data_IF_651796011109
#
_entry.id   IF_651796011109
#
_cell.length_a   1.000
_cell.length_b   1.000
_cell.length_c   1.000
_cell.angle_alpha   90.00
_cell.angle_beta   90.00
_cell.angle_gamma   90.00
#
_symmetry.space_group_name_H-M   'P 1'
#
loop_
_entity.id
_entity.type
_entity.pdbx_description
1 polymer ?
#
# COMPACT_ATOMS: atom_id res chain seq x y z
N UNK A 1 -28.03 -8.05 1.89
CA UNK A 1 -27.09 -7.88 2.60
C UNK A 1 -27.58 -6.04 2.53
N UNK A 2 -27.48 -5.13 3.24
CA UNK A 2 -28.04 -3.86 3.19
C UNK A 2 -26.36 -3.01 3.01
N UNK A 3 -26.14 -2.37 2.38
CA UNK A 3 -24.85 -1.97 1.85
C UNK A 3 -25.28 -0.53 2.33
N UNK A 4 -25.66 -0.39 3.38
CA UNK A 4 -25.81 1.54 4.12
C UNK A 4 -24.51 1.28 4.82
N UNK A 5 -24.43 3.06 4.64
CA UNK A 5 -23.23 3.42 5.53
C UNK A 5 -22.85 3.16 6.62
N UNK A 6 -23.38 2.70 7.57
CA UNK A 6 -23.29 1.62 8.87
C UNK A 6 -22.50 0.17 8.32
N UNK A 7 -23.45 -0.37 7.57
CA UNK A 7 -22.40 -1.43 6.94
C UNK A 7 -20.99 -1.36 6.56
N UNK A 8 -20.76 -0.21 6.03
CA UNK A 8 -19.40 0.74 5.72
C UNK A 8 -18.75 0.64 6.63
N UNK A 9 -19.10 1.89 7.55
CA UNK A 9 -18.69 1.88 9.12
C UNK A 9 -18.06 0.24 9.56
N UNK A 10 -18.93 -0.66 9.97
CA UNK A 10 -18.88 -1.57 10.75
C UNK A 10 -17.69 -2.76 10.17
N UNK A 11 -17.69 -2.59 8.54
CA UNK A 11 -16.48 -3.41 7.86
C UNK A 11 -15.31 -2.99 8.03
N UNK A 12 -15.08 -1.17 7.84
CA UNK A 12 -13.98 -0.07 7.98
C UNK A 12 -13.59 -0.76 9.51
N UNK A 13 -14.31 -0.18 10.94
CA UNK A 13 -13.72 -0.79 11.94
C UNK A 13 -13.27 -2.30 12.02
N UNK A 14 -13.99 -3.26 11.56
CA UNK A 14 -13.15 -4.65 11.61
C UNK A 14 -11.87 -4.79 10.60
N UNK A 15 -11.89 -4.27 9.85
CA UNK A 15 -10.47 -4.15 8.94
C UNK A 15 -9.46 -3.78 9.78
N UNK A 16 -9.71 -2.28 10.45
CA UNK A 16 -8.79 -1.39 11.16
C UNK A 16 -8.34 -2.18 12.22
N UNK A 17 -9.06 -2.82 13.17
CA UNK A 17 -8.69 -3.30 14.41
C UNK A 17 -8.28 -4.93 13.81
N UNK A 18 -8.16 -5.47 12.45
CA UNK A 18 -7.93 -6.87 12.33
C UNK A 18 -8.90 -7.62 12.38
N UNK A 19 -10.12 -8.32 13.19
CA UNK A 19 -11.17 -8.72 13.11
C UNK A 19 -11.61 -9.51 12.25
N UNK A 20 -11.28 -8.76 10.69
CA UNK A 20 -11.32 -9.13 9.34
C UNK A 20 -10.24 -10.24 8.88
N UNK A 21 -9.78 -10.56 9.57
CA UNK A 21 -8.14 -11.51 10.02
C UNK A 21 -7.94 -12.63 11.20
N UNK A 22 -8.97 -12.28 12.07
CA UNK A 22 -8.71 -12.99 13.31
C UNK A 22 -8.39 -14.70 12.87
N UNK A 23 -9.23 -15.27 12.05
CA UNK A 23 -8.75 -16.94 11.56
C UNK A 23 -7.13 -17.02 10.80
N UNK A 24 -6.87 -15.96 10.75
CA UNK A 24 -5.32 -16.38 9.94
C UNK A 24 -4.22 -16.01 10.67
N UNK A 25 -4.84 -15.69 12.09
CA UNK A 25 -3.50 -15.17 13.81
C UNK A 25 -3.76 -16.03 14.60
N UNK A 26 -2.81 -15.81 15.67
CA UNK A 26 -2.72 -16.88 16.77
C UNK A 26 -3.70 -16.48 17.71
N UNK A 27 -3.86 -17.35 18.90
CA UNK A 27 -5.09 -17.47 19.64
C UNK A 27 -4.61 -15.87 20.36
N UNK A 28 -3.44 -15.59 20.78
CA UNK A 28 -3.23 -15.16 21.96
C UNK A 28 -3.19 -13.51 20.66
N UNK A 29 -2.91 -13.32 19.40
CA UNK A 29 -3.07 -12.38 18.96
C UNK A 29 -4.22 -12.06 18.48
N UNK A 30 -5.56 -13.12 18.50
CA UNK A 30 -7.09 -12.89 18.47
C UNK A 30 -7.63 -12.07 19.72
N UNK A 31 -6.98 -12.57 20.94
CA UNK A 31 -7.23 -12.15 22.40
C UNK A 31 -6.78 -10.94 22.09
N UNK A 32 -6.04 -10.43 21.85
CA UNK A 32 -5.36 -9.00 21.68
C UNK A 32 -6.12 -8.21 20.90
N UNK A 33 -6.47 -8.61 19.84
CA UNK A 33 -7.40 -7.89 18.79
C UNK A 33 -8.61 -7.90 19.47
N UNK A 34 -9.29 -8.88 19.51
CA UNK A 34 -10.67 -8.71 20.88
C UNK A 34 -10.47 -7.55 21.70
N UNK A 35 -9.98 -7.59 22.71
CA UNK A 35 -9.05 -6.54 23.73
C UNK A 35 -9.46 -5.52 23.09
N UNK A 36 -8.31 -5.08 22.08
CA UNK A 36 -8.06 -3.69 21.50
C UNK A 36 -9.38 -3.42 20.31
N UNK A 37 -10.08 -4.10 19.93
CA UNK A 37 -11.28 -3.50 19.13
C UNK A 37 -11.94 -3.26 19.85
N UNK A 38 -12.14 -3.57 21.32
CA UNK A 38 -13.53 -2.76 22.24
C UNK A 38 -13.18 -1.20 22.57
N UNK A 39 -11.79 -0.85 22.25
CA UNK A 39 -11.96 0.65 22.44
C UNK A 39 -12.01 1.57 21.05
N UNK A 40 -12.84 2.36 21.24
CA UNK A 40 -13.47 3.13 20.28
C UNK A 40 -12.19 4.04 19.72
N UNK A 41 -11.37 4.21 18.72
CA UNK A 41 -10.87 5.11 17.62
C UNK A 41 -11.22 6.46 17.67
N UNK A 42 -10.29 7.09 17.77
CA UNK A 42 -10.29 8.78 17.23
C UNK A 42 -11.80 9.03 16.50
N UNK A 43 -11.51 8.64 15.12
CA UNK A 43 -12.16 9.22 14.03
C UNK A 43 -14.04 8.53 14.10
N UNK A 44 -14.11 7.83 14.82
CA UNK A 44 -15.24 7.27 15.39
C UNK A 44 -16.74 8.16 16.23
N UNK A 45 -15.87 9.13 17.22
CA UNK A 45 -16.88 10.23 17.59
C UNK A 45 -16.85 11.50 17.15
N UNK A 46 -15.63 11.90 15.99
CA UNK A 46 -15.45 13.09 15.40
C UNK A 46 -16.23 13.88 14.83
N UNK A 47 -17.58 13.19 14.24
CA UNK A 47 -18.65 13.68 13.19
C UNK A 47 -19.86 12.91 14.13
N UNK A 48 -20.16 13.29 15.05
CA UNK A 48 -21.59 13.41 15.60
C UNK A 48 -23.05 12.63 14.82
N UNK A 49 -23.94 12.18 14.42
CA UNK A 49 -24.52 12.18 13.51
C UNK A 49 -24.57 12.36 12.12
N UNK A 50 -23.17 12.56 11.95
CA UNK A 50 -23.10 12.41 10.61
C UNK A 50 -22.11 10.94 9.76
N UNK A 51 -22.40 10.06 9.99
CA UNK A 51 -22.36 8.44 9.34
C UNK A 51 -21.11 8.45 8.29
N UNK A 52 -21.51 9.44 7.36
CA UNK A 52 -20.86 9.25 5.60
C UNK A 52 -19.34 10.06 6.02
N UNK A 53 -19.51 11.16 6.68
CA UNK A 53 -18.47 11.94 7.53
C UNK A 53 -17.44 11.20 8.23
N UNK A 54 -18.46 10.30 9.59
CA UNK A 54 -17.59 9.57 10.30
C UNK A 54 -16.93 8.05 9.36
N UNK A 55 -17.59 8.01 8.29
CA UNK A 55 -16.49 7.18 7.46
C UNK A 55 -15.33 7.54 6.69
N UNK A 56 -15.64 8.51 5.78
CA UNK A 56 -14.52 9.35 5.11
C UNK A 56 -13.63 9.68 6.15
N UNK A 57 -13.64 10.02 7.22
CA UNK A 57 -12.53 10.62 8.15
C UNK A 57 -11.96 9.55 8.92
N UNK A 58 -12.90 8.14 9.16
CA UNK A 58 -12.09 6.95 9.47
C UNK A 58 -11.39 6.32 7.84
N UNK A 59 -11.45 6.68 7.07
CA UNK A 59 -11.11 6.03 5.67
C UNK A 59 -9.64 6.74 5.13
N UNK A 60 -9.69 7.73 5.85
CA UNK A 60 -8.20 8.52 5.99
C UNK A 60 -7.34 8.19 6.76
N UNK A 61 -7.86 7.97 7.93
CA UNK A 61 -6.89 8.03 8.99
C UNK A 61 -5.93 6.85 8.96
N UNK A 62 -4.80 7.20 9.37
CA UNK A 62 -3.77 5.88 9.52
C UNK A 62 -4.56 4.88 10.61
N UNK A 63 -4.16 3.74 10.15
CA UNK A 63 -4.37 2.48 11.19
C UNK A 63 -3.88 2.92 12.73
N UNK A 64 -4.32 2.49 14.04
CA UNK A 64 -4.18 2.68 15.64
C UNK A 64 -1.75 2.36 14.80
N UNK A 65 -1.11 2.69 15.52
CA UNK A 65 0.01 2.66 15.64
C UNK A 65 0.45 1.20 16.20
N UNK A 66 -0.36 1.03 17.13
CA UNK A 66 0.13 -0.24 18.07
C UNK A 66 0.04 -1.78 16.76
N UNK A 67 -0.71 -1.67 15.80
CA UNK A 67 -0.87 -2.72 14.97
C UNK A 67 -0.01 -2.34 13.89
N UNK A 68 0.40 -1.25 13.42
CA UNK A 68 1.57 -1.07 12.43
C UNK A 68 2.20 -1.44 13.41
N UNK A 69 2.96 -1.24 14.80
CA UNK A 69 4.34 -1.49 15.21
C UNK A 69 4.52 -3.00 15.68
N UNK A 70 3.54 -3.88 16.02
CA UNK A 70 3.19 -5.29 16.04
C UNK A 70 3.44 -5.96 14.36
N UNK A 71 3.15 -5.30 13.28
CA UNK A 71 3.69 -5.76 12.27
C UNK A 71 4.98 -5.99 11.71
N UNK A 72 5.72 -4.32 12.56
CA UNK A 72 6.98 -4.17 12.18
C UNK A 72 8.17 -5.28 12.93
N UNK A 73 7.15 -5.32 14.22
CA UNK A 73 8.55 -6.76 15.28
C UNK A 73 7.61 -8.21 14.62
N UNK A 74 7.02 -8.51 14.39
CA UNK A 74 6.77 -9.83 13.36
C UNK A 74 8.23 -9.46 12.36
N UNK A 75 7.95 -8.77 11.49
CA UNK A 75 8.76 -8.71 10.54
C UNK A 75 10.45 -9.31 10.85
N UNK A 76 10.59 -8.30 11.81
CA UNK A 76 12.10 -8.36 12.43
C UNK A 76 12.34 -9.38 13.20
N UNK A 77 11.35 -10.14 13.53
CA UNK A 77 11.18 -11.46 14.63
C UNK A 77 11.90 -12.17 13.60
N UNK A 78 10.88 -12.63 12.05
CA UNK A 78 11.56 -13.07 11.00
C UNK A 78 12.84 -12.86 10.85
N UNK A 79 13.00 -11.81 10.26
CA UNK A 79 14.53 -11.72 9.88
C UNK A 79 15.31 -12.11 11.01
N UNK A 80 15.33 -11.63 12.20
CA UNK A 80 16.06 -12.48 13.14
C UNK A 80 16.33 -14.03 13.14
N UNK A 81 15.45 -14.54 12.78
CA UNK A 81 15.49 -16.10 12.55
C UNK A 81 16.45 -16.67 11.04
N UNK A 82 16.15 -15.70 10.34
CA UNK A 82 16.34 -15.77 8.94
C UNK A 82 18.25 -15.61 8.77
N UNK A 83 18.30 -14.30 9.32
CA UNK A 83 19.75 -13.92 9.46
C UNK A 83 20.63 -14.57 10.30
N UNK A 84 20.20 -15.82 11.25
CA UNK A 84 21.16 -16.97 12.12
C UNK A 84 21.45 -18.29 11.00
N UNK A 85 20.31 -18.19 9.93
CA UNK A 85 20.36 -19.53 9.56
C UNK A 85 20.41 -19.45 8.29
N UNK A 86 20.80 -17.90 7.08
CA UNK A 86 21.09 -17.87 6.23
C UNK A 86 22.15 -17.72 5.91
N UNK A 87 23.25 -17.44 4.58
CA UNK A 87 24.13 -17.24 3.94
C UNK A 87 24.58 -15.97 4.52
N UNK A 88 25.79 -15.34 5.52
CA UNK A 88 25.99 -13.69 5.74
C UNK A 88 26.18 -12.91 4.91
N UNK A 89 26.13 -13.10 3.63
CA UNK A 89 25.92 -12.53 2.19
C UNK A 89 24.64 -11.69 2.22
N UNK A 90 23.67 -11.91 2.77
CA UNK A 90 22.13 -11.16 3.26
C UNK A 90 22.03 -10.30 3.85
N UNK A 91 20.97 -9.21 2.90
CA UNK A 91 21.00 -8.04 3.23
C UNK A 91 19.41 -7.90 3.55
N UNK A 92 18.47 -7.92 4.73
CA UNK A 92 17.15 -7.42 4.58
C UNK A 92 16.40 -6.06 5.01
N UNK A 93 15.09 -5.65 4.06
CA UNK A 93 14.77 -4.53 3.83
C UNK A 93 13.01 -4.75 4.01
N UNK A 94 12.28 -3.53 4.60
CA UNK A 94 10.84 -3.36 4.28
C UNK A 94 10.15 -3.01 2.85
N UNK A 95 8.92 -3.45 2.49
CA UNK A 95 8.42 -2.77 1.43
C UNK A 95 6.95 -2.90 1.59
N UNK A 96 6.57 -2.36 0.52
CA UNK A 96 4.94 -1.91 0.59
C UNK A 96 4.12 -1.13 1.56
N UNK A 97 3.05 -1.51 1.83
CA UNK A 97 1.96 -0.31 2.79
C UNK A 97 2.10 -0.42 3.71
N UNK A 98 3.18 -1.08 4.69
CA UNK A 98 3.47 -0.99 5.88
C UNK A 98 4.39 0.20 6.23
N UNK A 99 5.52 -0.21 5.65
CA UNK A 99 6.38 0.73 5.86
C UNK A 99 6.01 2.67 4.85
N UNK A 100 5.08 2.24 4.52
CA UNK A 100 4.60 3.91 3.56
C UNK A 100 3.40 3.39 4.66
N UNK A 101 3.11 3.41 5.38
CA UNK A 101 2.03 4.01 6.74
C UNK A 101 0.72 4.26 5.46
N UNK A 102 0.36 3.31 4.35
CA UNK A 102 -0.68 3.38 3.98
C UNK A 102 -1.33 1.94 4.12
N UNK A 103 -1.48 1.17 4.99
CA UNK A 103 -1.84 0.19 5.10
C UNK A 103 -3.40 0.38 5.30
N UNK A 104 -4.54 -0.43 5.17
CA UNK A 104 -5.96 0.00 6.06
C UNK A 104 -6.58 -1.35 6.81
N UNK A 105 -5.57 -2.36 7.07
CA UNK A 105 -6.04 -3.78 8.09
C UNK A 105 -5.17 -3.07 8.95
N UNK A 106 -5.60 -3.55 10.63
CA UNK A 106 -4.62 -3.41 11.72
C UNK A 106 -4.09 -5.40 11.76
N UNK A 107 -4.36 -6.08 10.64
CA UNK A 107 -3.74 -7.04 10.23
C UNK A 107 -3.65 -7.20 9.17
N UNK A 108 -1.94 -5.73 8.90
CA UNK A 108 -1.50 -6.31 7.70
C UNK A 108 -0.31 -7.16 7.20
N UNK A 109 -0.16 -8.13 6.13
CA UNK A 109 0.51 -8.78 5.47
C UNK A 109 2.09 -7.66 5.34
N UNK A 110 3.21 -8.19 5.65
CA UNK A 110 4.43 -7.63 5.63
C UNK A 110 5.52 -8.11 4.72
N UNK A 111 5.68 -7.22 4.11
CA UNK A 111 6.71 -7.63 2.54
C UNK A 111 8.33 -7.64 2.91
N UNK A 112 8.67 -8.12 3.15
CA UNK A 112 10.53 -8.10 3.89
C UNK A 112 11.22 -9.19 3.01
N UNK A 113 11.87 -8.09 2.17
CA UNK A 113 13.04 -8.49 1.11
C UNK A 113 14.28 -8.72 1.90
N UNK A 114 14.80 -10.63 1.34
CA UNK A 114 16.00 -10.83 1.75
C UNK A 114 16.56 -10.71 0.02
N UNK A 115 18.05 -9.87 0.12
CA UNK A 115 18.69 -9.31 -0.69
C UNK A 115 19.91 -10.29 -0.55
N UNK A 116 20.13 -10.92 -1.54
CA UNK A 116 21.94 -11.66 -1.46
C UNK A 116 22.38 -10.74 -2.06
N UNK A 117 23.98 -10.09 -1.36
CA UNK A 117 24.36 -9.28 -1.52
C UNK A 117 25.76 -9.30 -2.36
N UNK A 118 26.40 -10.54 -1.96
CA UNK A 118 26.97 -11.44 -3.09
C UNK A 118 26.85 -11.51 -4.08
N UNK A 119 25.98 -10.86 -5.02
CA UNK A 119 25.58 -11.01 -6.35
C UNK A 119 24.53 -9.62 -6.96
N UNK A 120 24.81 -8.90 -8.10
CA UNK A 120 23.71 -7.91 -8.32
C UNK A 120 23.95 -8.04 -9.35
N UNK A 121 23.18 -7.38 -10.44
CA UNK A 121 23.22 -7.23 -11.53
C UNK A 121 23.63 -5.15 -11.70
N UNK A 122 24.06 -4.71 -12.84
CA UNK A 122 24.03 -3.35 -12.80
C UNK A 122 23.73 -3.02 -14.38
N UNK A 123 22.94 -1.10 -13.87
CA UNK A 123 23.08 -0.52 -15.80
C UNK A 123 24.30 -0.21 -16.64
N UNK A 124 24.66 -1.23 -17.86
CA UNK A 124 25.69 -1.50 -18.75
C UNK A 124 25.35 0.22 -18.98
N UNK A 125 25.12 1.02 -19.10
CA UNK A 125 24.90 2.36 -19.48
C UNK A 125 25.46 3.30 -18.63
N UNK A 126 25.01 2.94 -17.22
CA UNK A 126 25.72 3.84 -15.81
C UNK A 126 26.79 4.44 -16.19
N UNK A 127 27.45 5.41 -15.18
CA UNK A 127 28.42 6.38 -15.52
C UNK A 127 29.73 5.54 -14.85
N UNK A 128 29.16 4.71 -13.45
CA UNK A 128 30.42 3.63 -12.86
C UNK A 128 30.73 2.51 -13.92
N UNK A 129 29.94 2.00 -14.44
CA UNK A 129 30.08 0.74 -15.57
C UNK A 129 31.01 1.30 -16.90
N UNK A 130 30.30 2.50 -17.32
CA UNK A 130 31.46 3.38 -18.01
C UNK A 130 32.97 3.59 -17.85
N UNK A 131 32.80 3.75 -16.36
CA UNK A 131 34.11 3.75 -16.07
C UNK A 131 35.12 2.61 -15.68
N UNK A 132 34.55 1.57 -16.35
CA UNK A 132 34.87 0.18 -15.47
C UNK A 132 34.83 -0.09 -13.98
N UNK A 133 34.49 0.76 -13.40
CA UNK A 133 34.00 0.08 -11.76
C UNK A 133 33.39 -1.12 -11.70
N UNK A 134 32.88 -2.12 -12.76
CA UNK A 134 32.02 -3.09 -12.19
C UNK A 134 32.53 -4.40 -13.16
N UNK A 135 32.63 -5.01 -12.40
CA UNK A 135 32.98 -6.86 -12.86
C UNK A 135 31.88 -7.77 -13.28
N UNK A 136 31.64 -8.08 -14.64
CA UNK A 136 30.77 -9.04 -14.53
C UNK A 136 30.50 -9.95 -13.89
N UNK A 137 29.73 -10.46 -13.34
CA UNK A 137 29.54 -11.77 -12.72
C UNK A 137 29.85 -13.18 -13.09
N UNK A 138 30.69 -13.85 -12.28
CA UNK A 138 31.14 -15.29 -12.56
C UNK A 138 30.26 -16.20 -13.53
N UNK A 139 30.17 -16.46 -15.03
CA UNK A 139 30.31 -17.28 -15.75
C UNK A 139 29.11 -18.66 -15.47
N UNK A 140 27.63 -18.43 -15.34
CA UNK A 140 26.81 -19.63 -15.29
C UNK A 140 26.20 -18.92 -13.64
N UNK A 141 26.70 -17.70 -13.14
CA UNK A 141 25.76 -17.00 -12.07
C UNK A 141 24.65 -16.02 -12.63
N UNK A 142 23.34 -16.58 -12.88
CA UNK A 142 22.37 -15.56 -13.32
C UNK A 142 21.50 -14.79 -11.93
N UNK A 143 20.41 -14.32 -12.50
CA UNK A 143 19.36 -13.93 -10.95
C UNK A 143 18.57 -14.99 -11.23
N UNK A 144 18.01 -15.42 -12.23
CA UNK A 144 17.29 -17.01 -11.70
C UNK A 144 17.99 -17.86 -11.13
N UNK A 145 19.49 -18.45 -11.45
CA UNK A 145 20.09 -18.95 -10.40
C UNK A 145 20.49 -18.81 -8.97
N UNK A 146 20.67 -17.58 -8.38
CA UNK A 146 21.07 -17.26 -7.45
C UNK A 146 19.62 -17.25 -6.52
N UNK A 147 18.76 -15.96 -7.16
CA UNK A 147 17.33 -16.10 -6.30
C UNK A 147 16.58 -17.59 -6.29
N UNK A 148 16.53 -18.39 -7.07
CA UNK A 148 16.18 -19.72 -6.84
C UNK A 148 16.43 -20.54 -5.63
N UNK A 149 18.17 -20.50 -5.74
CA UNK A 149 18.75 -20.61 -4.60
C UNK A 149 18.42 -20.38 -3.39
N UNK A 150 18.49 -18.57 -3.54
CA UNK A 150 17.90 -17.86 -1.86
C UNK A 150 16.43 -17.81 -1.98
N UNK A 151 15.68 -18.57 -2.45
CA UNK A 151 14.15 -19.05 -2.41
C UNK A 151 14.36 -20.28 -0.96
N UNK A 152 14.89 -21.53 -2.13
CA UNK A 152 14.82 -22.86 -1.34
C UNK A 152 15.70 -22.49 -0.20
N UNK A 153 16.69 -21.56 0.33
CA UNK A 153 17.13 -21.54 1.49
C UNK A 153 16.04 -21.21 2.55
N UNK A 154 15.77 -20.03 1.81
CA UNK A 154 14.53 -19.45 2.62
C UNK A 154 13.68 -19.75 3.08
N UNK A 155 12.93 -21.21 2.05
CA UNK A 155 11.97 -21.99 2.61
C UNK A 155 12.42 -22.78 4.05
N UNK A 156 13.42 -23.57 3.76
CA UNK A 156 14.24 -24.28 4.34
C UNK A 156 14.51 -23.68 5.99
N UNK A 157 15.01 -22.77 6.02
CA UNK A 157 15.55 -21.51 6.68
C UNK A 157 13.86 -21.34 7.98
N UNK A 158 13.00 -21.11 6.97
CA UNK A 158 11.63 -20.75 7.90
C UNK A 158 10.91 -21.50 8.92
N UNK A 159 11.25 -22.91 7.78
CA UNK A 159 10.26 -24.20 8.27
C UNK A 159 11.44 -24.86 9.49
N UNK A 160 12.66 -24.29 9.78
CA UNK A 160 13.40 -25.03 10.86
C UNK A 160 13.04 -23.83 11.56
N UNK A 161 13.40 -22.72 11.43
CA UNK A 161 13.31 -21.41 12.44
C UNK A 161 11.66 -21.48 12.81
N UNK A 162 9.88 -21.93 12.52
CA UNK A 162 9.03 -22.02 12.58
C UNK A 162 7.99 -22.84 12.69
N UNK A 163 8.62 -23.81 13.27
CA UNK A 163 8.38 -25.44 13.05
C UNK A 163 6.60 -25.55 12.81
N UNK A 164 6.10 -24.67 14.18
CA UNK A 164 4.52 -24.80 14.00
C UNK A 164 3.88 -23.96 13.22
N UNK A 165 4.52 -22.37 12.81
CA UNK A 165 4.24 -22.18 11.76
C UNK A 165 3.64 -23.10 10.16
N UNK A 166 2.74 -22.14 9.42
CA UNK A 166 2.41 -22.60 8.23
C UNK A 166 3.64 -21.69 7.52
N UNK A 167 4.08 -22.76 6.50
CA UNK A 167 4.92 -21.68 5.20
C UNK A 167 4.60 -22.34 4.34
N UNK A 168 3.74 -21.59 3.57
CA UNK A 168 3.20 -21.81 2.09
C UNK A 168 4.30 -21.01 0.88
N UNK A 169 5.21 -22.05 -0.03
CA UNK A 169 5.77 -21.90 -0.88
C UNK A 169 4.67 -21.79 -2.46
N UNK A 170 3.78 -21.62 -2.39
CA UNK A 170 3.20 -22.08 -3.70
C UNK A 170 3.07 -19.96 -4.28
N UNK A 171 2.86 -19.62 -3.99
CA UNK A 171 3.25 -17.94 -4.42
C UNK A 171 4.87 -17.92 -5.08
N UNK A 172 4.40 -17.57 -6.65
CA UNK A 172 5.87 -17.41 -7.36
C UNK A 172 6.40 -16.68 -6.81
N UNK A 173 6.78 -15.16 -5.86
CA UNK A 173 7.44 -14.13 -6.01
C UNK A 173 7.76 -13.72 -4.66
N UNK A 174 7.06 -14.69 -3.25
CA UNK A 174 7.46 -14.33 -2.10
C UNK A 174 6.98 -16.42 -1.36
N UNK A 175 8.09 -16.63 -0.51
CA UNK A 175 7.62 -17.39 0.33
C UNK A 175 6.76 -16.51 1.79
N UNK A 176 5.53 -17.14 1.84
CA UNK A 176 4.60 -17.01 2.81
C UNK A 176 4.63 -17.15 4.14
N UNK A 177 5.08 -16.79 5.24
CA UNK A 177 4.69 -17.31 6.50
C UNK A 177 3.69 -17.02 7.88
N UNK A 178 2.86 -17.74 8.26
CA UNK A 178 2.01 -17.43 8.70
C UNK A 178 1.55 -18.43 10.24
N UNK A 179 0.54 -17.70 11.29
CA UNK A 179 0.11 -19.10 11.77
C UNK A 179 1.39 -19.19 13.14
N UNK A 180 0.61 -20.11 14.22
CA UNK A 180 1.61 -20.25 15.66
C UNK A 180 1.68 -19.11 16.27
N UNK A 181 3.01 -18.61 16.40
CA UNK A 181 3.51 -17.49 17.31
C UNK A 181 3.62 -16.36 16.85
N UNK A 182 3.31 -16.27 15.35
CA UNK A 182 3.17 -15.04 14.34
C UNK A 182 2.28 -14.59 14.38
N UNK A 183 2.26 -13.08 14.94
CA UNK A 183 0.91 -12.07 15.03
C UNK A 183 0.62 -11.85 13.79
N UNK A 184 1.37 -11.73 12.81
CA UNK A 184 0.75 -11.43 11.29
C UNK A 184 1.40 -11.97 10.15
N UNK A 185 0.90 -12.46 9.41
CA UNK A 185 1.82 -13.58 8.13
C UNK A 185 2.88 -12.02 7.54
N UNK A 186 3.73 -12.75 7.14
CA UNK A 186 4.77 -12.14 6.11
C UNK A 186 5.32 -12.68 5.20
N UNK A 187 5.52 -11.84 4.04
CA UNK A 187 5.68 -12.19 2.93
C UNK A 187 7.34 -12.01 2.64
N UNK A 188 8.07 -13.25 2.43
CA UNK A 188 9.16 -13.04 2.19
C UNK A 188 9.75 -13.07 1.00
N UNK A 189 10.44 -12.52 0.58
CA UNK A 189 10.52 -12.23 -1.01
C UNK A 189 12.11 -11.90 -1.36
N UNK A 190 12.56 -13.15 -1.46
CA UNK A 190 13.76 -13.58 -2.04
C UNK A 190 14.68 -12.48 -3.42
N UNK A 191 15.52 -12.07 -3.21
CA UNK A 191 15.73 -10.43 -3.96
C UNK A 191 17.20 -10.63 -4.06
N UNK A 192 17.82 -9.67 -5.23
CA UNK A 192 18.93 -9.03 -4.92
C UNK A 192 19.25 -7.65 -5.46
N UNK A 193 20.11 -6.87 -5.70
CA UNK A 193 20.46 -5.64 -5.76
C UNK A 193 20.40 -5.12 -7.32
N UNK A 194 20.21 -4.50 -8.16
CA UNK A 194 20.00 -3.78 -9.45
C UNK A 194 20.45 -2.23 -9.05
N UNK A 195 22.04 -2.33 -9.56
CA UNK A 195 22.37 -0.95 -9.55
C UNK A 195 22.07 0.08 -10.87
N UNK A 196 21.09 0.49 -10.74
CA UNK A 196 20.90 1.60 -12.43
C UNK A 196 21.67 2.34 -12.34
N UNK A 197 21.17 3.14 -13.60
CA UNK A 197 22.08 3.88 -13.92
C UNK A 197 22.01 5.44 -12.88
N UNK A 198 20.91 5.47 -12.70
CA UNK A 198 20.49 6.55 -11.25
C UNK A 198 21.46 6.16 -10.29
N UNK A 199 21.28 5.68 -9.53
CA UNK A 199 22.27 5.10 -8.41
C UNK A 199 23.53 4.88 -8.83
N UNK A 200 24.15 4.84 -9.66
CA UNK A 200 25.33 5.00 -10.26
C UNK A 200 25.98 6.40 -10.36
N UNK A 201 24.95 6.74 -10.58
CA UNK A 201 25.28 8.46 -10.54
C UNK A 201 25.33 9.14 -9.16
N UNK A 202 24.29 8.80 -8.45
CA UNK A 202 23.49 9.44 -7.16
C UNK A 202 24.90 8.89 -5.73
N UNK A 203 24.60 7.14 -5.64
CA UNK A 203 25.47 6.73 -4.74
C UNK A 203 24.26 6.48 -3.62
N UNK A 204 23.16 6.73 -4.32
CA UNK A 204 21.69 6.82 -2.88
C UNK A 204 20.67 5.56 -2.71
N UNK A 205 20.66 4.84 -1.73
CA UNK A 205 19.64 3.66 -1.83
C UNK A 205 18.03 3.60 -2.65
N UNK A 206 17.89 4.83 -2.45
CA UNK A 206 16.36 4.92 -3.23
C UNK A 206 16.43 4.66 -4.60
N UNK A 207 17.76 5.43 -5.02
CA UNK A 207 17.63 5.50 -7.20
C UNK A 207 18.32 3.71 -7.16
N UNK A 208 18.72 3.11 -6.17
CA UNK A 208 18.64 0.79 -6.15
C UNK A 208 17.92 0.87 -6.81
N UNK A 209 17.58 -0.45 -7.30
CA UNK A 209 16.65 -1.03 -7.66
C UNK A 209 16.72 -2.68 -6.97
N UNK A 210 15.88 -3.70 -7.51
CA UNK A 210 15.87 -4.73 -6.65
C UNK A 210 15.11 -5.54 -8.13
N UNK A 211 15.75 -7.02 -8.08
CA UNK A 211 15.33 -7.60 -9.00
C UNK A 211 14.92 -9.09 -8.28
N UNK A 212 13.57 -9.65 -8.65
CA UNK A 212 13.10 -10.38 -7.83
C UNK A 212 12.36 -11.26 -8.35
N UNK A 213 12.34 -12.96 -8.11
CA UNK A 213 11.89 -14.35 -9.09
C UNK A 213 10.51 -13.83 -9.21
N UNK A 214 10.52 -14.53 -10.16
CA UNK A 214 9.10 -14.99 -10.51
C UNK A 214 9.12 -16.87 -10.55
N UNK A 215 8.50 -17.36 -9.85
CA UNK A 215 9.47 -18.58 -9.79
C UNK A 215 8.29 -19.83 -10.42
N UNK A 216 7.54 -19.34 -11.04
CA UNK A 216 6.53 -19.94 -11.64
C UNK A 216 6.70 -19.89 -13.49
N UNK A 217 6.79 -18.78 -13.55
CA UNK A 217 7.72 -18.70 -15.13
C UNK A 217 9.33 -18.67 -15.22
N UNK A 218 9.98 -19.12 -14.16
CA UNK A 218 11.16 -18.86 -13.63
C UNK A 218 11.89 -17.63 -14.57
N UNK A 219 11.22 -16.45 -14.35
CA UNK A 219 12.02 -14.90 -14.84
C UNK A 219 11.90 -14.25 -13.67
N UNK A 220 12.79 -13.31 -14.03
CA UNK A 220 12.77 -11.88 -13.21
C UNK A 220 12.20 -10.55 -13.39
N UNK A 221 11.58 -10.24 -12.16
CA UNK A 221 11.29 -8.95 -12.25
C UNK A 221 12.16 -8.12 -11.53
N UNK A 222 12.26 -6.52 -12.13
CA UNK A 222 12.74 -5.58 -11.95
C UNK A 222 12.00 -4.61 -10.85
N UNK A 223 12.18 -4.05 -9.94
CA UNK A 223 11.31 -3.66 -9.61
C UNK A 223 11.95 -1.78 -8.18
N UNK A 224 11.46 -1.21 -7.64
CA UNK A 224 12.04 0.36 -7.38
C UNK A 224 11.22 0.62 -6.02
N UNK A 225 11.23 -0.41 -5.16
CA UNK A 225 10.38 -0.36 -4.06
C UNK A 225 10.73 1.41 -3.27
N UNK A 226 11.97 1.18 -3.02
CA UNK A 226 12.57 2.13 -2.52
C UNK A 226 12.28 3.98 -3.11
N UNK A 227 12.83 4.07 -3.99
CA UNK A 227 12.54 4.51 -4.92
C UNK A 227 10.63 5.29 -4.92
N UNK A 228 9.81 4.44 -5.34
CA UNK A 228 8.68 4.68 -4.61
C UNK A 228 8.23 5.30 -3.60
N UNK A 229 8.94 4.45 -2.01
CA UNK A 229 8.74 4.85 -0.96
C UNK A 229 8.92 6.24 -1.22
N UNK A 230 10.18 6.59 -1.02
CA UNK A 230 11.03 7.83 -1.30
C UNK A 230 9.84 9.03 -1.68
N UNK A 231 9.35 8.72 -3.68
CA UNK A 231 8.53 9.69 -3.88
C UNK A 231 7.42 9.80 -2.89
N UNK A 232 6.51 9.16 -2.90
CA UNK A 232 5.21 9.38 -1.82
C UNK A 232 5.17 9.81 -0.30
N UNK A 233 6.59 9.55 0.26
CA UNK A 233 7.20 10.13 1.63
C UNK A 233 7.28 11.68 1.12
N UNK A 234 8.28 12.36 0.09
CA UNK A 234 8.69 13.24 -0.42
C UNK A 234 7.47 14.37 -0.26
N UNK A 235 6.73 13.81 -1.57
CA UNK A 235 5.51 14.27 -1.53
C UNK A 235 4.45 14.59 -0.84
N UNK A 236 4.43 13.07 -0.13
CA UNK A 236 3.54 13.32 1.26
C UNK A 236 3.97 14.39 1.97
N UNK A 237 4.91 15.05 2.77
CA UNK A 237 5.77 15.76 3.30
C UNK A 237 5.28 17.00 2.99
N UNK A 238 5.06 17.25 1.90
CA UNK A 238 5.14 18.79 1.10
C UNK A 238 3.36 19.13 1.00
N UNK A 239 2.87 17.71 1.49
CA UNK A 239 1.32 18.07 1.55
C UNK A 239 1.08 18.35 2.95
N UNK A 240 1.83 17.81 4.40
CA UNK A 240 1.49 17.83 5.26
C UNK A 240 0.63 16.38 6.01
N UNK A 241 0.74 15.13 5.21
CA UNK A 241 0.01 14.10 5.46
C UNK A 241 -1.12 13.92 4.59
N UNK A 242 -1.30 14.79 3.76
CA UNK A 242 -2.78 14.83 2.52
C UNK A 242 -2.50 13.56 2.04
N UNK A 243 -1.35 13.65 1.34
CA UNK A 243 -1.61 12.54 0.10
C UNK A 243 -1.44 11.03 0.53
N UNK A 244 -1.04 10.60 2.06
CA UNK A 244 -1.03 9.27 2.33
C UNK A 244 -2.78 9.22 2.90
N UNK A 245 -3.41 9.98 3.36
CA UNK A 245 -4.97 10.04 3.64
C UNK A 245 -5.35 9.95 2.63
N UNK A 246 -5.19 10.39 0.98
CA UNK A 246 -6.11 10.33 0.07
C UNK A 246 -5.77 8.73 -0.63
N UNK A 247 -4.87 8.47 -0.47
CA UNK A 247 -4.63 6.71 -0.59
C UNK A 247 -5.37 6.02 -0.06
N UNK A 248 -5.45 6.22 1.10
CA UNK A 248 -5.98 5.20 2.28
C UNK A 248 -7.34 5.42 2.03
N UNK A 249 -8.11 6.45 2.08
CA UNK A 249 -9.52 6.35 1.06
C UNK A 249 -9.72 6.06 -0.17
N UNK A 250 -9.20 6.23 -1.11
CA UNK A 250 -9.37 5.55 -2.18
C UNK A 250 -9.17 3.81 -2.12
N UNK A 251 -7.83 2.93 -1.04
CA UNK A 251 -8.36 1.88 -0.87
C UNK A 251 -8.92 1.39 0.03
N UNK A 252 -9.69 1.94 1.09
CA UNK A 252 -11.00 1.85 1.90
C UNK A 252 -12.55 1.48 0.84
N UNK A 253 -12.75 2.85 -0.11
CA UNK A 253 -13.05 2.39 -1.29
C UNK A 253 -13.19 1.41 -1.85
N UNK A 254 -11.97 1.29 -2.46
CA UNK A 254 -12.15 -0.27 -3.24
C UNK A 254 -12.46 -1.44 -2.64
N UNK A 255 -12.15 -1.18 -0.92
CA UNK A 255 -12.32 -2.28 -0.78
C UNK A 255 -13.73 -2.71 -0.28
N UNK A 256 -14.37 -1.75 0.14
CA UNK A 256 -15.86 -1.87 0.37
C UNK A 256 -16.75 -2.00 -1.17
N UNK A 257 -16.60 -1.46 -2.85
CA UNK A 257 -16.55 -2.03 -3.93
C UNK A 257 -16.31 -3.69 -3.75
N UNK A 258 -15.56 -3.82 -3.70
CA UNK A 258 -15.16 -5.44 -3.25
C UNK A 258 -16.27 -6.59 -2.13
N UNK A 259 -15.99 -5.65 -0.90
CA UNK A 259 -17.05 -6.26 -0.21
C UNK A 259 -18.67 -6.47 -0.71
N UNK A 260 -19.05 -5.41 -1.66
CA UNK A 260 -20.14 -5.06 -2.67
C UNK A 260 -20.20 -5.85 -3.68
N UNK A 261 -19.39 -6.74 -3.87
CA UNK A 261 -19.13 -7.75 -4.95
C UNK A 261 -18.93 -7.30 -6.44
N UNK A 262 -18.21 -5.51 -6.39
CA UNK A 262 -17.87 -5.22 -7.67
C UNK A 262 -16.41 -5.40 -7.44
N UNK A 263 -15.70 -6.41 -8.96
CA UNK A 263 -14.24 -6.21 -8.58
C UNK A 263 -13.89 -5.20 -9.25
N UNK A 264 -12.26 -4.83 -8.29
CA UNK A 264 -11.72 -3.64 -9.24
C UNK A 264 -10.07 -4.04 -9.56
N UNK A 265 -9.97 -3.65 -10.38
CA UNK A 265 -8.41 -4.20 -11.23
C UNK A 265 -7.63 -2.89 -11.14
N UNK A 266 -7.59 -2.44 -9.78
CA UNK A 266 -6.71 -1.39 -9.69
C UNK A 266 -5.80 -2.11 -8.44
N UNK A 267 -4.42 -1.97 -8.12
CA UNK A 267 -3.68 -2.52 -7.10
C UNK A 267 -3.84 -1.46 -6.21
N UNK A 268 -2.97 -1.74 -4.77
CA UNK A 268 -2.68 -0.93 -3.84
C UNK A 268 -1.96 0.02 -4.29
N UNK A 269 -0.66 -0.10 -5.01
CA UNK A 269 -0.11 0.79 -5.83
C UNK A 269 -0.24 1.48 -7.16
N UNK A 270 -1.35 0.79 -7.81
CA UNK A 270 -1.70 1.63 -8.79
C UNK A 270 -2.96 3.05 -8.24
N UNK A 271 -3.25 3.02 -6.71
CA UNK A 271 -4.14 4.02 -6.18
C UNK A 271 -3.48 4.77 -5.33
N UNK A 272 -2.19 4.47 -5.10
CA UNK A 272 -0.80 5.31 -4.64
C UNK A 272 -0.46 5.86 -5.61
N UNK A 273 -0.18 5.48 -6.74
CA UNK A 273 0.67 6.13 -8.20
C UNK A 273 -0.88 7.09 -8.66
N UNK A 274 -1.59 6.89 -8.76
CA UNK A 274 -2.97 7.70 -9.19
C UNK A 274 -2.50 8.92 -8.33
N UNK A 275 -2.96 8.71 -6.92
CA UNK A 275 -2.97 10.10 -5.75
C UNK A 275 -1.64 10.45 -5.79
N UNK A 276 -0.61 9.95 -6.48
CA UNK A 276 1.05 10.63 -5.97
C UNK A 276 1.14 11.92 -7.38
N UNK A 277 -0.24 11.85 -7.95
CA UNK A 277 -0.55 12.83 -9.03
C UNK A 277 -1.11 14.16 -8.72
N UNK A 278 -2.01 13.94 -7.70
CA UNK A 278 -3.02 14.77 -7.41
C UNK A 278 -2.31 15.87 -7.05
N UNK A 279 -3.57 17.28 -6.93
CA UNK A 279 -2.76 18.79 -7.11
C UNK A 279 -2.63 18.86 -5.23
N UNK A 280 -0.80 18.90 -5.18
CA UNK A 280 -0.39 19.07 -3.55
C UNK A 280 -1.29 20.57 -3.16
N UNK A 281 -1.62 21.41 -3.93
CA UNK A 281 -2.07 22.71 -3.06
C UNK A 281 -3.43 22.46 -2.47
N UNK A 282 -4.34 21.21 -3.37
CA UNK A 282 -5.72 20.89 -2.60
C UNK A 282 -5.54 20.11 -1.24
N UNK A 283 -4.77 19.04 -1.62
CA UNK A 283 -4.03 18.26 -0.38
C UNK A 283 -3.56 18.67 0.43
N UNK A 284 -3.02 19.73 0.41
CA UNK A 284 -2.21 20.45 1.76
C UNK A 284 -3.42 21.30 2.05
N UNK A 285 -4.44 22.12 1.99
CA UNK A 285 -5.75 22.02 2.35
C UNK A 285 -6.34 21.42 3.47
N UNK A 286 -5.85 20.10 3.33
CA UNK A 286 -6.28 18.92 4.39
C UNK A 286 -5.77 19.07 6.13
N UNK A 287 -4.52 20.24 5.84
CA UNK A 287 -4.13 20.40 7.21
C UNK A 287 -5.29 21.05 8.03
N UNK A 288 -5.83 21.89 7.40
CA UNK A 288 -7.09 22.90 8.23
C UNK A 288 -8.80 22.33 8.09
N UNK A 289 -9.10 22.09 6.65
CA UNK A 289 -10.23 21.18 6.53
C UNK A 289 -9.61 19.88 5.95
N UNK A 290 -9.71 19.44 6.62
CA UNK A 290 -9.42 17.79 6.09
C UNK A 290 -10.00 16.84 5.30
N UNK A 291 -11.30 17.39 5.12
CA UNK A 291 -12.45 16.70 4.13
C UNK A 291 -12.01 17.51 2.64
N UNK A 292 -10.96 18.34 2.64
CA UNK A 292 -10.70 18.67 1.20
C UNK A 292 -10.01 17.87 0.43
N UNK A 293 -9.37 16.39 1.96
CA UNK A 293 -8.49 15.48 1.03
C UNK A 293 -9.49 14.55 0.26
N UNK A 294 -11.08 14.44 0.36
CA UNK A 294 -11.98 13.96 0.03
C UNK A 294 -12.33 14.46 -1.48
N UNK A 295 -12.39 16.30 -1.16
CA UNK A 295 -12.98 16.58 -2.59
C UNK A 295 -12.10 16.44 -3.43
N UNK A 296 -10.42 17.13 -3.27
CA UNK A 296 -9.70 16.17 -4.39
C UNK A 296 -9.38 15.26 -4.82
N UNK A 297 -9.73 14.21 -4.11
CA UNK A 297 -9.30 13.09 -4.37
C UNK A 297 -10.53 12.29 -5.79
N UNK A 298 -11.91 13.09 -5.09
CA UNK A 298 -12.91 12.73 -5.98
C UNK A 298 -12.92 13.55 -7.16
N UNK A 299 -12.16 15.02 -7.26
CA UNK A 299 -11.84 15.68 -8.29
C UNK A 299 -11.59 14.94 -9.25
N UNK A 300 -9.79 15.12 -8.89
CA UNK A 300 -9.05 14.21 -9.27
C UNK A 300 -9.40 12.80 -10.43
N UNK A 301 -10.18 11.77 -9.56
CA UNK A 301 -10.49 10.62 -9.98
C UNK A 301 -11.38 10.72 -11.17
N UNK A 302 -12.28 12.10 -11.13
CA UNK A 302 -12.93 12.47 -11.77
C UNK A 302 -12.83 12.73 -13.25
N UNK A 303 -11.37 13.79 -12.77
CA UNK A 303 -10.95 14.38 -14.10
C UNK A 303 -9.97 13.66 -14.91
N UNK A 304 -9.53 12.43 -14.24
CA UNK A 304 -8.81 11.09 -15.21
C UNK A 304 -10.15 10.19 -15.70
N UNK A 305 -11.22 9.79 -15.56
CA UNK A 305 -12.45 9.04 -15.58
C UNK A 305 -12.70 9.79 -16.89
N UNK A 306 -13.18 11.25 -17.04
CA UNK A 306 -13.42 12.07 -17.89
C UNK A 306 -12.48 12.31 -18.71
N UNK A 307 -11.00 12.19 -18.67
CA UNK A 307 -9.62 12.69 -19.28
C UNK A 307 -9.03 10.90 -19.77
N UNK A 308 -9.47 10.24 -20.54
CA UNK A 308 -8.60 8.92 -20.27
C UNK A 308 -7.15 9.11 -21.11
N UNK A 309 -6.98 9.77 -21.95
CA UNK A 309 -6.29 9.83 -22.41
C UNK A 309 -4.66 10.99 -22.02
N UNK A 310 -5.83 11.89 -21.04
CA UNK A 310 -4.78 11.84 -19.48
C UNK A 310 -3.68 11.34 -19.00
N UNK A 311 -5.05 10.05 -18.31
CA UNK A 311 -4.85 9.27 -17.19
C UNK A 311 -3.42 8.07 -18.06
N UNK A 312 -4.14 8.12 -19.40
CA UNK A 312 -3.01 7.06 -20.16
C UNK A 312 -1.49 7.45 -19.67
N UNK A 313 -1.40 8.87 -19.78
CA UNK A 313 0.13 9.09 -19.98
C UNK A 313 0.64 9.81 -18.73
N UNK A 314 -0.16 9.09 -17.04
CA UNK A 314 0.12 8.75 -16.13
C UNK A 314 1.41 7.51 -15.59
N UNK A 315 2.76 7.76 -15.10
CA UNK A 315 3.13 7.10 -14.83
C UNK A 315 3.59 6.60 -13.26
N UNK A 316 3.61 5.31 -12.71
CA UNK A 316 3.88 4.86 -11.60
C UNK A 316 5.07 6.34 -10.82
N UNK A 317 4.96 6.28 -9.86
CA UNK A 317 6.01 7.32 -9.34
C UNK A 317 7.84 7.17 -9.32
N UNK A 318 8.26 5.69 -9.43
CA UNK A 318 9.58 5.84 -10.02
C UNK A 318 9.82 5.22 -11.44
N UNK A 319 8.70 5.56 -12.29
CA UNK A 319 8.91 5.55 -13.86
C UNK A 319 8.68 4.68 -14.35
N UNK A 320 8.54 3.02 -14.03
CA UNK A 320 8.78 2.21 -14.26
C UNK A 320 7.90 1.94 -15.45
N UNK A 321 6.55 2.36 -15.12
CA UNK A 321 5.46 1.74 -16.01
C UNK A 321 4.11 3.00 -15.91
N UNK A 322 3.53 2.96 -16.99
CA UNK A 322 2.23 3.66 -17.12
C UNK A 322 1.42 3.02 -15.96
N UNK A 323 0.83 4.29 -15.30
CA UNK A 323 -0.40 3.22 -14.47
C UNK A 323 -1.67 2.66 -14.83
N UNK A 324 -1.65 3.16 -15.95
CA UNK A 324 -3.31 3.01 -16.83
C UNK A 324 -2.49 1.73 -18.52
N UNK A 325 -1.96 0.67 -17.62
CA UNK A 325 -0.88 -0.39 -18.97
C UNK A 325 -1.94 -0.90 -19.31
N UNK A 326 -3.49 -1.20 -18.71
CA UNK A 326 -4.19 -2.25 -19.58
C UNK A 326 -5.70 -1.76 -19.52
N UNK A 327 -6.38 -1.88 -20.28
CA UNK A 327 -7.85 -0.65 -20.55
C UNK A 327 -8.81 -1.54 -19.36
N UNK A 328 -8.38 -2.80 -18.64
CA UNK A 328 -9.29 -3.34 -17.59
C UNK A 328 -9.13 -2.58 -16.19
N UNK A 329 -8.28 -1.25 -16.40
CA UNK A 329 -7.68 -0.27 -15.09
C UNK A 329 -8.91 0.45 -15.30
N UNK A 330 -9.23 0.83 -16.63
CA UNK A 330 -10.10 2.31 -16.30
C UNK A 330 -11.71 1.82 -15.75
N UNK A 331 -12.04 0.72 -16.32
CA UNK A 331 -13.46 -0.28 -15.68
C UNK A 331 -13.34 0.15 -13.83
N UNK A 332 -12.32 -0.18 -13.01
CA UNK A 332 -11.40 -0.19 -11.83
C UNK A 332 -11.53 1.86 -11.39
N UNK A 333 -11.30 2.52 -12.27
CA UNK A 333 -11.03 3.70 -11.79
C UNK A 333 -12.71 4.55 -12.25
N UNK A 334 -13.52 4.05 -12.99
CA UNK A 334 -14.70 4.08 -13.31
C UNK A 334 -15.65 4.45 -11.96
N UNK A 335 -15.57 2.74 -11.54
CA UNK A 335 -15.95 2.48 -10.70
C UNK A 335 -15.26 3.18 -9.23
N UNK A 336 -14.50 3.38 -8.97
CA UNK A 336 -13.84 4.20 -7.59
C UNK A 336 -14.32 5.32 -7.77
N UNK A 337 -14.45 6.23 -8.76
CA UNK A 337 -14.53 7.82 -9.48
C UNK A 337 -15.90 7.55 -8.68
N UNK A 338 -16.77 6.60 -9.25
CA UNK A 338 -18.28 6.64 -9.41
C UNK A 338 -18.68 7.00 -7.62
N UNK A 339 -17.84 5.86 -6.95
CA UNK A 339 -18.11 5.89 -5.51
C UNK A 339 -17.73 6.79 -4.98
N UNK A 340 -16.66 7.55 -5.00
CA UNK A 340 -16.45 9.05 -4.67
C UNK A 340 -16.84 9.98 -4.75
N UNK A 341 -17.40 10.12 -5.73
CA UNK A 341 -18.64 11.25 -6.05
C UNK A 341 -19.91 11.02 -5.24
N UNK A 342 -20.13 9.53 -4.68
CA UNK A 342 -21.59 9.05 -4.09
C UNK A 342 -21.06 9.72 -2.78
N UNK A 343 -20.25 9.48 -2.12
CA UNK A 343 -19.38 9.47 -1.05
C UNK A 343 -19.02 11.23 -0.91
N UNK A 344 -18.46 11.98 -1.42
CA UNK A 344 -18.82 13.19 -1.69
C UNK A 344 -20.29 14.12 -1.49
N UNK A 345 -20.87 13.62 -2.53
CA UNK A 345 -22.96 14.32 -2.46
C UNK A 345 -22.91 13.57 -0.71
N UNK A 346 -23.03 12.64 -0.24
CA UNK A 346 -23.68 12.54 1.05
C UNK A 346 -22.98 12.94 1.94
N UNK A 347 -21.23 13.20 1.97
CA UNK A 347 -20.95 13.82 3.00
C UNK A 347 -21.24 15.37 2.81
N UNK A 348 -21.10 16.42 1.84
CA UNK A 348 -21.81 17.51 1.79
C UNK A 348 -23.04 17.61 1.82
N UNK A 349 -24.03 16.65 2.26
CA UNK A 349 -25.48 16.68 2.93
C UNK A 349 -25.69 16.60 4.26
N UNK A 350 -24.53 16.17 4.66
CA UNK A 350 -24.13 15.87 6.41
C UNK A 350 -23.59 17.54 6.72
N UNK A 351 -22.80 17.93 6.09
CA UNK A 351 -21.93 19.64 6.04
C UNK A 351 -22.50 20.47 5.68
N UNK A 352 -23.45 20.99 5.07
CA UNK A 352 -24.52 21.75 4.31
C UNK A 352 -25.60 21.65 4.07
N UNK A 353 -26.31 22.25 5.37
CA UNK A 353 -27.97 22.40 5.00
C UNK A 353 -28.75 22.50 3.86
N UNK A 354 -28.46 23.47 2.85
CA UNK A 354 -29.57 23.51 2.23
C UNK A 354 -28.89 22.09 1.06
N UNK A 355 -27.98 21.89 1.25
CA UNK A 355 -27.25 20.48 0.15
C UNK A 355 -28.77 19.00 0.53
N UNK A 356 -28.70 19.41 2.07
CA UNK A 356 -29.39 17.91 2.29
C UNK A 356 -30.57 18.17 2.11
N UNK A 357 -31.18 18.92 1.42
CA UNK A 357 -33.08 18.96 0.91
C UNK A 357 -32.52 18.49 -0.56
N UNK A 358 -31.55 18.59 -1.54
CA UNK A 358 -31.25 18.41 -2.79
C UNK A 358 -31.35 16.20 -2.96
N UNK A 359 -32.23 15.98 -3.10
CA UNK A 359 -31.55 14.75 -3.51
C UNK A 359 -30.56 13.91 -3.90
N UNK A 360 -29.81 15.30 -5.09
CA UNK A 360 -28.75 14.56 -5.27
C UNK A 360 -27.79 16.04 -5.97
N UNK A 361 -26.74 16.53 -5.08
CA UNK A 361 -26.27 17.74 -5.43
C UNK A 361 -25.47 17.85 -6.67
N UNK A 362 -25.00 18.54 -6.99
CA UNK A 362 -24.18 19.49 -7.81
C UNK A 362 -22.89 18.90 -7.79
N UNK A 363 -21.85 18.09 -8.20
CA UNK A 363 -20.36 18.18 -7.83
C UNK A 363 -19.74 19.00 -7.25
N UNK A 364 -19.84 20.48 -8.11
CA UNK A 364 -19.06 21.61 -7.75
C UNK A 364 -19.66 22.15 -6.59
N UNK A 365 -20.51 22.55 -6.14
CA UNK A 365 -21.17 22.37 -4.84
C UNK A 365 -21.16 21.56 -3.75
N UNK A 366 -21.07 20.74 -3.95
CA UNK A 366 -20.75 19.15 -2.48
C UNK A 366 -18.82 19.66 -2.49
N UNK A 367 -17.72 19.85 -3.31
CA UNK A 367 -16.54 19.99 -3.27
C UNK A 367 -16.52 21.44 -2.10
N UNK A 368 -17.44 23.06 -2.68
CA UNK A 368 -17.53 23.79 -2.05
C UNK A 368 -17.79 23.46 -0.40
N UNK A 369 -18.40 22.80 -0.33
CA UNK A 369 -19.36 22.57 1.26
C UNK A 369 -18.43 22.30 1.60
N UNK A 370 -17.96 21.03 1.33
CA UNK A 370 -16.71 20.27 2.10
C UNK A 370 -14.83 20.54 2.38
N UNK A 371 -14.80 21.55 1.23
CA UNK A 371 -13.95 22.27 1.11
C UNK A 371 -13.64 23.13 2.14
N UNK A 372 -14.84 23.40 2.87
CA UNK A 372 -14.49 24.41 4.37
C UNK A 372 -15.08 24.00 5.93
N UNK A 373 -15.47 22.45 5.57
CA UNK A 373 -15.83 21.73 6.82
C UNK A 373 -14.76 22.12 7.75
N UNK A 374 -15.32 22.26 8.28
CA UNK A 374 -14.48 22.41 10.05
C UNK A 374 -14.35 21.22 10.73
N UNK A 375 -13.95 19.97 11.12
CA UNK A 375 -14.42 19.37 11.78
C UNK A 375 -13.30 19.18 12.80
N UNK A 376 -14.10 18.82 14.08
CA UNK A 376 -13.65 19.13 15.91
C UNK A 376 -12.74 17.70 16.17
#
# INVERSE_FOLDING_TARGET
MSNGVNDRISRLRSRRSGLDRAAVVTQDAKDFIVNRSRNQEAWESRARDMPYTTFALGAMQEVDPTYTRISLETAERVRNQLEKRLSPNVQFELQGSVPLNVHIRGVSDVDLLVLDTSFFIYDTNGIQSRAGHYTPAAPGRTSVSVLSALRSDVDRALRAAFPAATVDFKSPKAVKIYGASLARPVDVVPSHWYDTAAYQSSGQKHDRAITILDAQKMTTIDNWPFLHIKKITDRCDATYGGLRKSIRLCKNIKAELEAEGTKINLSSFDLASIMYHANTTNLTAGLVYELAILAEAQRYLDHLWMNKDEARRLRVPDGSRAIFDAENKFDGLGAVSKAMDDLLRAVAQEQHYPLRLQPKPGLQESRNAVMRSVIQ
#
